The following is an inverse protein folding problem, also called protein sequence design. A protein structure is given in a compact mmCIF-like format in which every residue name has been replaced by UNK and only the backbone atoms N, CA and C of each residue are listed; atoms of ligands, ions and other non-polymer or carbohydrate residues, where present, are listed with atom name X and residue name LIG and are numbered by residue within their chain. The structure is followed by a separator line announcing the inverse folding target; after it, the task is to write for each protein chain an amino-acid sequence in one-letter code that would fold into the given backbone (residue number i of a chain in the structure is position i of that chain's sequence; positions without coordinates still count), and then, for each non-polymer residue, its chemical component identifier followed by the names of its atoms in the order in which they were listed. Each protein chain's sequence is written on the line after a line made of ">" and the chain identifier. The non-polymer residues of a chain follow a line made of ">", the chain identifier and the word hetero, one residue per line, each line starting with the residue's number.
data_IF_814421267817
#
_entry.id   IF_814421267817
#
_cell.length_a   1.000
_cell.length_b   1.000
_cell.length_c   1.000
_cell.angle_alpha   90.00
_cell.angle_beta   90.00
_cell.angle_gamma   90.00
#
_symmetry.space_group_name_H-M   'P 1'
#
loop_
_entity.id
_entity.type
_entity.pdbx_description
1 polymer ?
#
# COMPACT_ATOMS: atom_id res chain seq x y z
N UNK A 1 -14.23 -22.44 11.94
CA UNK A 1 -14.57 -22.73 11.26
C UNK A 1 -13.68 -23.52 10.36
N UNK A 2 -12.73 -24.57 9.78
CA UNK A 2 -12.41 -24.58 8.71
C UNK A 2 -11.94 -23.79 7.18
N UNK A 3 -10.89 -23.30 6.79
CA UNK A 3 -10.71 -22.20 5.26
C UNK A 3 -11.61 -23.20 4.24
N UNK A 4 -11.27 -24.62 4.36
CA UNK A 4 -12.20 -25.46 3.25
C UNK A 4 -13.16 -25.36 3.41
N UNK A 5 -14.28 -25.60 4.70
CA UNK A 5 -15.68 -25.50 4.50
C UNK A 5 -16.34 -23.66 4.07
N UNK A 6 -15.41 -22.78 4.55
CA UNK A 6 -15.72 -21.51 3.84
C UNK A 6 -15.48 -21.78 2.34
N UNK A 7 -14.62 -21.97 1.73
CA UNK A 7 -14.50 -21.87 0.60
C UNK A 7 -15.59 -22.81 -0.33
N UNK A 8 -16.16 -23.99 -0.09
CA UNK A 8 -17.30 -24.58 -0.58
C UNK A 8 -18.16 -23.71 -0.21
N UNK A 9 -18.98 -23.40 0.48
CA UNK A 9 -19.86 -22.65 1.45
C UNK A 9 -20.00 -21.22 -0.32
N UNK A 10 -18.56 -20.29 -0.46
CA UNK A 10 -18.27 -19.43 -1.44
C UNK A 10 -18.53 -19.65 -2.43
N UNK A 11 -17.85 -20.77 -2.90
CA UNK A 11 -17.96 -21.91 -4.33
C UNK A 11 -19.61 -21.88 -4.61
N UNK A 12 -20.29 -22.48 -3.98
CA UNK A 12 -21.49 -22.37 -4.06
C UNK A 12 -22.46 -21.19 -4.02
N UNK A 13 -22.36 -20.34 -3.16
CA UNK A 13 -22.65 -19.34 -3.53
C UNK A 13 -22.97 -18.30 -4.22
N UNK A 14 -21.35 -18.08 -4.85
CA UNK A 14 -20.84 -17.11 -5.74
C UNK A 14 -20.91 -17.73 -7.10
N UNK A 15 -21.26 -18.67 -7.12
CA UNK A 15 -20.70 -19.32 -8.85
C UNK A 15 -19.45 -19.40 -9.56
N UNK A 16 -18.38 -19.06 -8.58
CA UNK A 16 -16.99 -18.84 -9.33
C UNK A 16 -15.87 -20.02 -8.60
N UNK A 17 -14.93 -20.13 -9.79
CA UNK A 17 -13.98 -21.02 -9.53
C UNK A 17 -12.71 -20.79 -8.65
N UNK A 18 -12.59 -20.38 -7.57
CA UNK A 18 -12.17 -20.06 -6.82
C UNK A 18 -10.51 -21.58 -6.21
N UNK A 19 -9.08 -20.79 -5.63
CA UNK A 19 -8.50 -21.87 -5.44
C UNK A 19 -7.68 -21.61 -4.17
N UNK A 20 -7.59 -22.43 -3.75
CA UNK A 20 -6.59 -21.58 -2.45
C UNK A 20 -5.24 -21.62 -2.55
N UNK A 21 -4.65 -20.82 -2.21
CA UNK A 21 -2.63 -20.47 -2.02
C UNK A 21 -2.73 -19.96 -0.75
N UNK A 22 -2.06 -20.80 0.53
CA UNK A 22 -1.50 -20.11 1.83
C UNK A 22 -2.63 -19.98 2.66
N UNK A 23 -3.92 -20.25 2.00
CA UNK A 23 -5.22 -19.87 2.97
C UNK A 23 -5.59 -18.55 1.97
N UNK A 24 -5.55 -17.98 0.97
CA UNK A 24 -5.80 -16.71 0.44
C UNK A 24 -6.72 -17.45 -0.53
N UNK A 25 -8.04 -17.11 -0.88
CA UNK A 25 -8.85 -17.28 -1.84
C UNK A 25 -8.57 -17.48 -3.24
N UNK A 26 -8.02 -17.43 -4.19
CA UNK A 26 -7.44 -16.52 -5.64
C UNK A 26 -8.32 -16.82 -6.55
N UNK A 27 -9.10 -16.14 -7.59
CA UNK A 27 -9.49 -16.33 -8.89
C UNK A 27 -8.82 -15.71 -10.14
N UNK A 28 -8.55 -16.17 -11.07
CA UNK A 28 -7.96 -15.33 -12.27
C UNK A 28 -9.26 -14.84 -12.92
N UNK A 29 -8.58 -13.80 -12.99
CA UNK A 29 -9.59 -13.00 -14.44
C UNK A 29 -8.56 -12.37 -15.70
N UNK A 30 -9.79 -11.88 -16.16
CA UNK A 30 -9.06 -10.72 -17.64
C UNK A 30 -9.87 -9.62 -17.61
N UNK A 31 -9.10 -8.77 -17.81
CA UNK A 31 -9.24 -7.15 -17.23
C UNK A 31 -9.01 -6.45 -19.04
N UNK A 32 -10.12 -5.25 -18.86
CA UNK A 32 -9.84 -4.49 -20.34
C UNK A 32 -8.83 -3.35 -20.85
N UNK A 33 -8.34 -3.07 -19.58
CA UNK A 33 -7.18 -2.47 -19.53
C UNK A 33 -6.27 -2.47 -18.09
N UNK A 34 -5.01 -2.22 -18.42
CA UNK A 34 -4.18 -2.36 -17.36
C UNK A 34 -3.59 -1.23 -16.81
N UNK A 35 -3.52 0.04 -17.62
CA UNK A 35 -3.31 1.51 -16.90
C UNK A 35 -4.22 2.42 -16.90
N UNK A 36 -4.74 2.44 -15.50
CA UNK A 36 -6.31 3.25 -15.56
C UNK A 36 -5.47 4.66 -15.23
N UNK A 37 -5.97 5.98 -15.45
CA UNK A 37 -5.66 7.47 -15.30
C UNK A 37 -6.09 7.63 -14.08
N UNK A 38 -4.82 8.59 -13.27
CA UNK A 38 -4.74 8.13 -11.82
C UNK A 38 -5.48 9.89 -11.38
N UNK A 39 -6.11 9.82 -10.26
CA UNK A 39 -6.42 11.22 -9.91
C UNK A 39 -5.33 11.69 -8.75
N UNK A 40 -4.82 11.09 -8.49
CA UNK A 40 -3.19 11.48 -7.83
C UNK A 40 -2.01 12.68 -8.55
N UNK A 41 -2.35 13.24 -7.30
CA UNK A 41 -1.50 14.73 -8.42
C UNK A 41 -0.01 14.36 -8.63
N UNK A 42 0.75 14.56 -9.75
CA UNK A 42 2.05 14.27 -10.13
C UNK A 42 1.74 12.32 -10.92
N UNK A 43 0.64 12.03 -10.98
CA UNK A 43 0.93 10.54 -11.20
C UNK A 43 -0.25 10.55 -12.68
N UNK A 44 0.55 10.12 -13.68
CA UNK A 44 -0.47 10.00 -14.80
C UNK A 44 -0.85 8.45 -15.09
N UNK A 45 -0.87 7.32 -14.84
CA UNK A 45 -1.26 5.94 -14.20
C UNK A 45 -1.04 5.66 -13.25
N UNK A 46 -2.32 4.55 -13.01
CA UNK A 46 -2.21 3.59 -12.20
C UNK A 46 -1.58 2.13 -12.62
N UNK A 47 -1.32 1.42 -12.01
CA UNK A 47 -0.54 0.02 -12.78
C UNK A 47 -1.27 -0.67 -11.48
N UNK A 48 -2.57 -2.11 -11.40
CA UNK A 48 -2.40 -3.04 -10.16
C UNK A 48 -2.46 -4.19 -10.66
N UNK A 49 -1.61 -5.11 -10.42
CA UNK A 49 -1.86 -6.50 -10.91
C UNK A 49 -2.64 -7.40 -10.41
N UNK A 50 -3.34 -6.64 -9.40
CA UNK A 50 -4.57 -7.38 -8.24
C UNK A 50 -5.77 -6.83 -8.45
N UNK A 51 -6.56 -7.48 -7.99
CA UNK A 51 -8.05 -6.68 -7.10
C UNK A 51 -7.99 -7.77 -5.33
N UNK A 52 -8.12 -7.04 -4.56
CA UNK A 52 -8.05 -7.32 -3.42
C UNK A 52 -6.48 -7.06 -2.70
N UNK A 53 -6.00 -7.84 -1.49
CA UNK A 53 -4.73 -7.50 -1.02
C UNK A 53 -4.62 -7.94 0.32
N UNK A 54 -4.12 -9.44 0.38
CA UNK A 54 -3.33 -10.33 1.48
C UNK A 54 -3.51 -9.62 2.65
N UNK A 55 -2.33 -9.01 2.90
CA UNK A 55 -2.07 -7.79 3.90
C UNK A 55 -2.86 -7.53 5.18
N UNK A 56 -4.73 -7.40 4.05
CA UNK A 56 -5.52 -7.61 5.04
C UNK A 56 -5.74 -6.44 6.19
N UNK A 57 -4.97 -5.44 6.07
CA UNK A 57 -4.42 -4.12 6.20
C UNK A 57 -6.14 -3.71 7.33
N UNK A 58 -7.03 -3.26 8.34
CA UNK A 58 -8.07 -3.24 8.58
C UNK A 58 -8.41 -1.66 8.25
N UNK A 59 -7.83 -0.81 8.07
CA UNK A 59 -7.72 0.68 8.00
C UNK A 59 -7.99 0.59 6.34
N UNK A 60 -7.89 -0.36 5.18
CA UNK A 60 -7.45 -0.08 3.97
C UNK A 60 -8.64 0.63 3.33
N UNK A 61 -8.71 1.34 2.49
CA UNK A 61 -9.69 2.56 1.57
C UNK A 61 -9.84 1.26 0.47
N UNK A 62 -9.38 1.03 -0.37
CA UNK A 62 -8.87 -0.09 -1.55
C UNK A 62 -10.38 -1.27 -1.44
N UNK A 63 -10.58 -1.36 -0.15
CA UNK A 63 -11.31 -2.32 0.19
C UNK A 63 -13.05 -2.11 -0.39
N UNK A 64 -13.40 -0.94 -0.69
CA UNK A 64 -13.80 -0.56 -1.54
C UNK A 64 -14.42 -0.99 -2.64
N UNK A 65 -13.18 -1.69 -3.35
CA UNK A 65 -13.42 -2.19 -5.24
C UNK A 65 -13.73 -3.42 -4.49
N UNK A 66 -13.54 -4.64 -3.71
CA UNK A 66 -13.72 -5.67 -3.11
C UNK A 66 -15.14 -5.55 -3.14
N UNK A 67 -15.58 -4.62 -2.54
CA UNK A 67 -17.34 -4.66 -1.99
C UNK A 67 -17.95 -4.70 -3.76
N UNK A 68 -17.58 -3.47 -4.27
CA UNK A 68 -17.91 -3.37 -6.00
C UNK A 68 -17.71 -4.36 -7.23
N UNK A 69 -16.60 -5.53 -6.46
CA UNK A 69 -16.62 -6.32 -7.87
C UNK A 69 -17.13 -8.08 -6.90
N UNK A 70 -18.02 -7.89 -5.57
CA UNK A 70 -17.82 -9.40 -4.64
C UNK A 70 -16.99 -9.96 -4.47
N UNK A 71 -15.60 -9.36 -4.53
CA UNK A 71 -13.93 -9.67 -3.51
C UNK A 71 -14.18 -9.53 -2.12
N UNK A 72 -14.73 -10.43 -1.04
CA UNK A 72 -15.35 -10.30 0.20
C UNK A 72 -15.15 -11.46 0.67
N UNK A 73 -14.28 -11.76 1.99
CA UNK A 73 -13.90 -10.75 2.57
C UNK A 73 -12.56 -10.26 2.26
N UNK A 74 -11.76 -9.03 2.19
CA UNK A 74 -10.84 -8.38 2.13
C UNK A 74 -9.82 -8.98 3.42
N UNK A 75 -8.18 -9.26 2.41
CA UNK A 75 -7.53 -9.91 3.10
C UNK A 75 -7.57 -11.37 2.25
N UNK A 76 -8.62 -12.15 1.87
CA UNK A 76 -8.67 -13.50 2.01
C UNK A 76 -9.08 -13.70 0.45
N UNK A 77 -9.47 -13.19 -0.53
CA UNK A 77 -10.34 -13.10 -1.81
C UNK A 77 -9.10 -11.95 -2.43
N UNK A 78 -8.15 -12.74 -3.65
CA UNK A 78 -7.24 -11.78 -4.49
C UNK A 78 -7.49 -12.57 -5.59
N UNK A 79 -8.62 -11.09 -6.75
CA UNK A 79 -8.42 -11.83 -8.08
C UNK A 79 -7.08 -11.23 -8.82
N UNK A 80 -6.54 -11.95 -9.50
CA UNK A 80 -5.63 -11.95 -10.55
C UNK A 80 -5.85 -11.88 -11.71
N UNK A 81 -5.01 -10.85 -12.04
CA UNK A 81 -5.39 -9.97 -13.63
C UNK A 81 -4.71 -10.91 -14.66
N UNK A 82 -4.61 -11.90 -15.19
CA UNK A 82 -4.25 -12.85 -16.15
C UNK A 82 -3.58 -12.26 -17.24
N UNK A 83 -4.41 -11.58 -17.81
CA UNK A 83 -3.60 -11.01 -19.31
C UNK A 83 -3.57 -9.09 -19.12
N UNK A 84 -2.80 -8.67 -18.00
CA UNK A 84 -2.49 -8.00 -17.52
C UNK A 84 -1.26 -7.13 -18.34
N UNK A 85 -0.38 -7.65 -18.62
CA UNK A 85 0.80 -8.14 -19.31
C UNK A 85 0.70 -7.44 -20.49
N UNK A 86 -0.43 -8.46 -21.53
CA UNK A 86 -0.58 -8.36 -22.68
C UNK A 86 -1.70 -7.32 -23.23
N UNK A 87 -2.32 -6.84 -22.00
CA UNK A 87 -2.85 -5.62 -22.36
C UNK A 87 -1.76 -4.03 -21.77
N UNK A 88 -0.94 -4.07 -20.98
CA UNK A 88 -0.14 -3.36 -20.56
C UNK A 88 0.77 -3.31 -21.73
N UNK A 89 1.34 -4.05 -22.47
CA UNK A 89 2.28 -4.05 -23.63
C UNK A 89 1.76 -2.89 -24.84
N UNK A 90 0.33 -3.69 -25.44
CA UNK A 90 -0.29 -2.68 -26.12
C UNK A 90 -0.90 -1.43 -26.12
N UNK A 91 -0.90 -1.05 -24.39
CA UNK A 91 -0.85 0.34 -23.98
C UNK A 91 -0.08 1.28 -23.97
N UNK A 92 1.24 0.36 -23.71
CA UNK A 92 2.35 1.40 -23.40
C UNK A 92 3.03 1.94 -25.36
N UNK A 93 2.60 1.34 -25.84
CA UNK A 93 2.76 1.63 -27.06
C UNK A 93 2.36 3.07 -27.63
N UNK A 94 1.20 3.03 -27.34
CA UNK A 94 0.08 4.23 -27.65
C UNK A 94 -0.26 5.57 -26.49
N UNK A 95 0.02 5.35 -25.39
CA UNK A 95 -0.66 6.24 -24.21
C UNK A 95 0.90 7.52 -24.04
N UNK A 96 0.72 8.24 -23.62
CA UNK A 96 1.15 9.33 -23.35
C UNK A 96 2.59 9.05 -22.64
N UNK A 97 3.53 9.50 -22.73
CA UNK A 97 4.79 9.23 -21.70
C UNK A 97 4.08 9.84 -20.21
N UNK A 98 4.15 9.43 -19.10
CA UNK A 98 3.81 10.14 -18.01
C UNK A 98 4.08 8.88 -16.24
N UNK A 99 3.81 9.59 -15.44
CA UNK A 99 4.86 8.55 -14.01
C UNK A 99 3.15 7.81 -14.05
N UNK A 100 3.84 6.31 -13.66
CA UNK A 100 2.57 5.34 -13.48
C UNK A 100 3.62 4.75 -11.95
N UNK A 101 1.88 4.92 -11.28
CA UNK A 101 2.03 4.08 -9.86
C UNK A 101 1.55 3.27 -9.78
N UNK A 102 2.02 1.83 -8.82
CA UNK A 102 2.17 0.70 -9.16
C UNK A 102 1.69 0.67 -7.79
N UNK A 103 0.37 0.20 -7.18
CA UNK A 103 -0.02 -0.26 -6.30
C UNK A 103 -0.43 0.59 -5.30
N UNK A 104 -1.44 1.13 -6.05
CA UNK A 104 -2.76 2.44 -5.59
C UNK A 104 -3.85 1.65 -4.95
N UNK A 105 -4.16 0.27 -5.24
CA UNK A 105 -5.00 -0.21 -4.49
C UNK A 105 -5.38 -1.55 -4.23
N UNK A 106 -3.97 -1.71 -4.14
CA UNK A 106 -3.52 -3.78 -3.93
C UNK A 106 -2.37 -3.21 -3.55
N UNK A 107 -1.25 -4.16 -2.42
CA UNK A 107 -0.16 -4.33 -2.64
C UNK A 107 0.20 -4.71 -3.60
N UNK A 108 1.59 -4.27 -5.06
CA UNK A 108 1.98 -4.96 -6.32
C UNK A 108 2.95 -6.56 -5.61
N UNK A 109 3.32 -6.29 -4.52
CA UNK A 109 4.22 -7.45 -3.68
C UNK A 109 3.32 -8.20 -3.11
N UNK A 110 2.80 -8.23 -2.58
CA UNK A 110 1.74 -8.94 -1.36
C UNK A 110 2.06 -10.45 -1.91
N UNK A 111 1.86 -11.40 -1.07
CA UNK A 111 2.43 -12.53 -1.15
C UNK A 111 2.09 -13.81 -2.16
N UNK A 112 1.28 -13.35 -3.06
CA UNK A 112 0.59 -14.19 -4.30
C UNK A 112 2.07 -13.25 -5.25
N UNK A 113 2.41 -12.60 -5.06
CA UNK A 113 3.69 -12.02 -6.29
C UNK A 113 4.38 -13.13 -6.72
N UNK A 114 4.99 -13.84 -5.58
CA UNK A 114 5.78 -14.71 -5.43
C UNK A 114 6.00 -15.34 -6.54
N UNK A 115 3.97 -16.49 -6.59
CA UNK A 115 3.92 -16.95 -7.74
C UNK A 115 3.80 -16.73 -9.38
N UNK A 116 3.29 -15.52 -9.00
CA UNK A 116 2.27 -14.76 -10.38
C UNK A 116 3.42 -13.85 -11.44
N UNK A 117 4.18 -13.36 -9.95
CA UNK A 117 5.49 -12.37 -10.80
C UNK A 117 4.83 -11.00 -11.78
N UNK A 118 3.42 -10.67 -11.95
CA UNK A 118 2.96 -10.09 -12.38
C UNK A 118 3.80 -8.83 -12.47
N UNK A 119 4.16 -8.61 -11.14
CA UNK A 119 4.76 -7.14 -11.08
C UNK A 119 6.20 -6.99 -11.57
N UNK A 120 7.08 -8.02 -11.55
CA UNK A 120 7.83 -8.36 -12.27
C UNK A 120 8.49 -7.94 -13.04
N UNK A 121 7.33 -8.95 -14.22
CA UNK A 121 7.39 -8.36 -15.88
C UNK A 121 6.65 -7.18 -15.91
N UNK A 122 5.84 -6.70 -15.51
CA UNK A 122 5.30 -5.36 -15.34
C UNK A 122 6.55 -4.48 -15.53
N UNK A 123 7.31 -4.17 -14.47
CA UNK A 123 8.65 -3.55 -14.68
C UNK A 123 9.26 -3.88 -15.62
N UNK A 124 9.45 -4.75 -16.61
CA UNK A 124 10.36 -5.40 -17.22
C UNK A 124 10.37 -3.97 -18.50
N UNK A 125 8.54 -4.23 -18.95
CA UNK A 125 7.49 -3.97 -19.97
C UNK A 125 7.79 -1.98 -19.51
N UNK A 126 7.65 -2.12 -18.07
CA UNK A 126 7.53 -0.10 -17.68
C UNK A 126 9.30 0.31 -18.49
N UNK A 127 10.18 -0.49 -17.97
CA UNK A 127 11.67 -0.46 -18.51
C UNK A 127 11.79 -0.28 -20.16
N UNK A 128 11.71 -1.29 -21.04
CA UNK A 128 11.64 -1.41 -21.74
C UNK A 128 10.93 -0.64 -23.14
N UNK A 129 9.61 0.22 -22.71
CA UNK A 129 9.22 0.96 -23.06
C UNK A 129 9.65 2.85 -22.47
N UNK A 130 10.36 2.86 -21.51
CA UNK A 130 10.91 3.74 -20.77
C UNK A 130 9.58 4.57 -20.05
N UNK A 131 8.88 3.88 -19.80
CA UNK A 131 7.66 4.70 -18.65
C UNK A 131 8.74 4.81 -17.22
N UNK A 132 8.35 6.20 -16.87
CA UNK A 132 8.79 5.78 -14.99
C UNK A 132 7.25 5.66 -13.91
N UNK A 133 8.29 5.15 -13.17
CA UNK A 133 7.11 4.61 -12.27
C UNK A 133 7.80 4.71 -11.01
N UNK A 134 7.01 4.57 -10.17
CA UNK A 134 7.01 4.40 -8.68
C UNK A 134 6.00 3.61 -7.77
N UNK A 135 6.67 2.55 -7.01
CA UNK A 135 6.29 1.54 -6.37
C UNK A 135 5.27 1.68 -4.85
N UNK A 136 4.43 1.28 -4.62
CA UNK A 136 3.69 1.62 -3.63
C UNK A 136 3.95 0.14 -2.88
N UNK A 137 4.65 -0.32 -1.93
CA UNK A 137 4.83 -1.27 -0.89
C UNK A 137 4.79 -1.55 0.46
N UNK A 138 4.02 -2.38 1.06
CA UNK A 138 4.50 -2.74 2.63
C UNK A 138 5.60 -3.80 2.67
N UNK A 139 6.00 -4.44 1.46
CA UNK A 139 6.34 -6.03 1.39
C UNK A 139 7.99 -5.84 0.78
N UNK A 140 8.72 -6.27 1.70
CA UNK A 140 10.33 -6.66 1.00
C UNK A 140 10.34 -7.91 0.16
N UNK A 141 9.26 -8.60 -0.65
CA UNK A 141 9.62 -9.11 -1.79
C UNK A 141 10.26 -7.96 -3.26
N UNK A 142 9.87 -6.91 -2.77
CA UNK A 142 10.36 -6.10 -3.99
C UNK A 142 11.84 -6.28 -3.96
N UNK A 143 12.64 -6.77 -3.34
CA UNK A 143 14.05 -6.81 -3.24
C UNK A 143 14.22 -8.23 -3.86
N UNK A 144 13.80 -8.71 -4.11
CA UNK A 144 13.39 -9.94 -5.26
C UNK A 144 14.46 -9.34 -6.69
N UNK A 145 13.45 -8.11 -7.12
CA UNK A 145 13.39 -7.26 -8.07
C UNK A 145 13.90 -6.12 -8.44
N UNK A 146 15.88 -6.31 -6.96
CA UNK A 146 16.60 -4.84 -7.35
C UNK A 146 16.86 -5.42 -8.84
N UNK A 147 17.17 -6.02 -9.17
CA UNK A 147 18.32 -6.42 -10.78
C UNK A 147 17.15 -6.07 -12.04
N UNK A 148 16.10 -5.31 -11.79
CA UNK A 148 15.50 -4.62 -12.31
C UNK A 148 15.01 -3.10 -12.13
N UNK A 149 15.26 -2.63 -10.68
CA UNK A 149 14.94 -1.82 -9.77
C UNK A 149 16.15 -0.61 -10.12
N UNK A 150 17.61 -1.35 -9.91
CA UNK A 150 18.33 -0.98 -9.71
C UNK A 150 19.09 -0.22 -11.38
N UNK A 151 20.30 0.36 -11.40
CA UNK A 151 20.56 0.75 -12.33
C UNK A 151 20.05 1.64 -13.80
N UNK A 152 19.96 2.36 -13.59
CA UNK A 152 18.60 4.01 -14.22
C UNK A 152 19.00 3.99 -15.36
N UNK A 153 18.12 3.36 -16.81
CA UNK A 153 18.80 3.81 -18.10
C UNK A 153 17.06 4.72 -18.92
N UNK A 154 16.36 5.27 -18.07
CA UNK A 154 15.24 5.20 -18.31
C UNK A 154 15.65 6.88 -18.38
N UNK A 155 14.33 8.10 -19.20
CA UNK A 155 14.19 9.20 -18.81
C UNK A 155 12.88 8.52 -17.59
N UNK A 156 13.14 9.43 -16.66
CA UNK A 156 12.11 9.79 -15.49
C UNK A 156 12.81 8.91 -14.54
N UNK A 157 12.25 8.97 -13.27
CA UNK A 157 12.49 8.33 -12.28
C UNK A 157 12.01 6.99 -11.94
N UNK A 158 12.73 5.91 -11.35
CA UNK A 158 12.12 4.70 -10.37
C UNK A 158 12.67 4.60 -8.88
N UNK A 159 10.86 4.96 -8.52
CA UNK A 159 11.43 4.88 -7.26
C UNK A 159 10.60 3.59 -6.56
N UNK A 160 10.48 3.78 -5.08
CA UNK A 160 10.20 2.58 -4.15
C UNK A 160 10.08 3.73 -2.99
N UNK A 161 8.25 3.62 -2.72
CA UNK A 161 7.63 3.99 -1.68
C UNK A 161 7.49 2.94 -0.40
N UNK A 162 8.04 2.88 0.28
CA UNK A 162 7.95 1.72 1.34
C UNK A 162 7.20 2.18 3.03
N UNK A 163 5.66 1.62 3.11
CA UNK A 163 4.87 2.31 4.04
C UNK A 163 5.39 1.76 5.17
N UNK A 164 5.17 3.06 6.03
CA UNK A 164 5.78 2.47 7.64
C UNK A 164 4.47 3.56 8.38
N UNK A 165 3.14 2.69 8.84
CA UNK A 165 2.20 3.50 9.67
C UNK A 165 2.59 3.46 11.28
N UNK A 166 3.51 3.08 11.95
CA UNK A 166 4.12 3.29 13.23
C UNK A 166 5.49 2.56 13.08
N UNK A 167 6.12 2.70 14.37
CA UNK A 167 7.13 2.22 14.90
C UNK A 167 6.65 0.98 16.19
N UNK A 168 5.53 1.23 16.31
CA UNK A 168 4.73 -0.14 17.57
C UNK A 168 4.57 -1.58 16.77
N UNK A 169 5.07 -2.30 16.76
CA UNK A 169 4.92 -3.75 16.39
C UNK A 169 3.44 -4.47 16.60
N UNK A 170 3.62 -4.04 17.81
CA UNK A 170 1.91 -4.40 18.04
C UNK A 170 1.13 -3.53 18.06
N UNK A 171 1.17 -2.57 17.57
CA UNK A 171 -0.22 -1.94 16.91
C UNK A 171 -0.25 -2.45 15.80
N UNK A 172 0.71 -2.66 14.61
CA UNK A 172 1.25 -3.33 13.29
C UNK A 172 0.38 -4.29 13.54
N UNK A 173 0.31 -5.11 14.65
CA UNK A 173 -0.42 -6.32 14.30
C UNK A 173 -2.14 -6.08 14.09
N UNK A 174 -2.54 -4.98 14.96
CA UNK A 174 -3.80 -4.75 15.02
C UNK A 174 -4.30 -4.63 13.90
N UNK A 175 -3.59 -3.34 12.91
CA UNK A 175 -3.61 -2.23 12.29
C UNK A 175 -3.61 -3.38 10.82
N UNK A 176 -2.95 -3.66 10.61
CA UNK A 176 -1.93 -4.81 9.22
C UNK A 176 -0.83 -5.97 9.61
N UNK A 177 -2.23 -7.02 10.03
CA UNK A 177 -1.99 -8.20 10.71
C UNK A 177 -1.19 -9.21 9.80
N UNK A 178 -1.56 -9.05 8.83
CA UNK A 178 -0.53 -10.19 7.47
C UNK A 178 0.09 -9.25 7.00
N UNK A 179 0.54 -7.93 7.26
CA UNK A 179 2.14 -7.72 6.35
C UNK A 179 3.09 -7.32 7.30
N UNK A 180 4.24 -7.36 6.43
CA UNK A 180 5.69 -7.74 6.87
C UNK A 180 5.46 -6.83 7.95
N UNK A 181 7.16 -7.53 9.12
CA UNK A 181 7.38 -6.54 10.29
C UNK A 181 7.81 -5.26 9.63
N UNK A 182 7.63 -4.34 10.93
CA UNK A 182 8.45 -3.20 10.69
C UNK A 182 9.89 -3.23 10.69
N UNK A 183 10.83 -4.14 11.62
CA UNK A 183 12.01 -4.10 11.06
C UNK A 183 12.28 -4.52 9.84
N UNK A 184 11.69 -5.25 9.02
CA UNK A 184 11.60 -5.78 7.83
C UNK A 184 11.27 -4.83 6.60
N UNK A 185 10.43 -4.21 6.86
CA UNK A 185 10.46 -2.52 5.86
C UNK A 185 11.54 -1.52 6.44
N UNK A 186 12.21 -1.78 7.54
CA UNK A 186 13.52 -1.00 7.66
C UNK A 186 14.69 -1.79 6.83
N UNK A 187 14.62 -2.86 6.93
CA UNK A 187 15.71 -3.41 6.48
C UNK A 187 15.75 -3.44 4.73
N UNK A 188 14.36 -3.29 4.63
CA UNK A 188 13.69 -3.35 3.10
C UNK A 188 14.35 -1.86 2.53
N UNK A 189 14.02 -0.51 3.26
CA UNK A 189 14.57 0.79 2.77
C UNK A 189 16.39 0.57 2.95
N UNK A 190 16.91 -0.02 3.72
CA UNK A 190 18.15 0.16 3.81
C UNK A 190 19.13 -0.54 2.37
N UNK A 191 18.52 -1.66 2.10
CA UNK A 191 18.76 -2.88 0.93
C UNK A 191 18.29 -1.79 -0.14
N UNK A 192 17.65 -1.16 -0.73
CA UNK A 192 17.11 -0.45 -1.89
C UNK A 192 17.66 0.95 -1.99
N UNK A 193 18.20 1.23 -0.65
CA UNK A 193 19.25 2.64 -0.54
C UNK A 193 20.68 2.09 -1.14
N UNK A 194 21.26 0.76 -0.24
CA UNK A 194 22.65 0.49 -0.52
C UNK A 194 22.63 0.08 -1.76
N UNK A 195 21.55 -0.41 -2.80
CA UNK A 195 21.63 -0.48 -4.40
C UNK A 195 21.50 0.36 -4.98
N UNK A 196 21.57 1.88 -4.27
CA UNK A 196 21.49 2.92 -5.39
C UNK A 196 19.85 3.81 -5.76
N UNK A 197 18.89 2.82 -5.69
CA UNK A 197 17.53 3.07 -5.60
C UNK A 197 16.88 4.31 -4.57
N UNK A 198 15.83 4.78 -5.32
CA UNK A 198 15.24 6.18 -4.99
C UNK A 198 13.82 5.80 -4.11
N UNK A 199 14.34 5.93 -2.84
CA UNK A 199 13.42 5.81 -1.99
C UNK A 199 12.67 6.11 -0.73
N UNK A 200 11.25 6.43 -0.79
CA UNK A 200 10.66 7.34 -0.11
C UNK A 200 10.08 6.68 1.37
N UNK A 201 10.22 6.94 2.67
CA UNK A 201 9.29 6.42 3.57
C UNK A 201 8.01 7.43 3.72
N UNK A 202 6.97 6.43 3.10
CA UNK A 202 5.72 6.61 3.15
C UNK A 202 5.00 6.27 4.77
N UNK A 203 5.25 7.65 5.41
CA UNK A 203 4.64 7.44 7.05
C UNK A 203 2.31 7.89 6.43
N UNK A 204 2.02 6.55 5.90
CA UNK A 204 0.72 6.74 5.61
C UNK A 204 -0.03 5.44 5.92
N UNK A 205 -1.17 5.84 6.72
CA UNK A 205 -2.16 6.50 6.82
C UNK A 205 -1.15 6.71 8.37
N UNK A 206 -1.06 8.00 9.25
CA UNK A 206 -0.67 8.46 10.31
C UNK A 206 -2.11 7.53 10.99
N UNK A 207 -2.32 6.95 12.22
CA UNK A 207 -2.72 5.76 13.22
C UNK A 207 -3.06 6.93 14.07
N UNK A 208 -4.44 7.47 14.74
CA UNK A 208 -4.98 8.26 15.23
C UNK A 208 -4.93 7.46 16.39
N UNK A 209 -4.43 8.61 17.85
CA UNK A 209 -4.19 7.97 19.49
C UNK A 209 -2.78 7.44 18.81
N UNK A 210 -2.34 6.36 17.96
CA UNK A 210 -1.69 5.13 17.94
C UNK A 210 0.01 6.10 17.69
N UNK A 211 -0.15 6.66 16.36
CA UNK A 211 1.27 7.23 15.58
C UNK A 211 1.18 9.11 15.24
N UNK A 212 0.00 8.81 16.03
CA UNK A 212 -0.28 11.04 15.40
C UNK A 212 0.30 12.19 16.37
N UNK A 213 0.59 11.85 17.69
CA UNK A 213 1.59 12.40 18.49
C UNK A 213 2.70 13.03 18.47
N UNK A 214 3.57 13.98 18.48
CA UNK A 214 4.75 14.46 18.02
C UNK A 214 5.97 13.95 18.59
N UNK A 215 5.88 13.05 19.36
CA UNK A 215 7.14 11.87 19.54
C UNK A 215 7.49 10.73 19.02
N UNK A 216 5.99 10.31 18.03
CA UNK A 216 5.40 9.33 17.25
C UNK A 216 6.43 9.80 15.62
N UNK A 217 5.62 10.89 15.80
CA UNK A 217 6.30 11.39 14.16
C UNK A 217 7.66 11.89 13.91
N UNK A 218 7.98 12.07 15.33
CA UNK A 218 9.35 12.54 15.17
C UNK A 218 10.41 11.62 15.27
N UNK A 219 10.01 10.35 15.82
CA UNK A 219 10.75 9.07 15.81
C UNK A 219 10.84 8.50 14.00
N UNK A 220 9.34 8.47 13.53
CA UNK A 220 9.66 7.86 12.04
C UNK A 220 10.33 8.96 11.38
N UNK A 221 10.25 10.33 11.64
CA UNK A 221 11.36 11.50 10.61
C UNK A 221 12.94 10.97 10.83
N UNK A 222 13.27 10.77 12.60
CA UNK A 222 14.14 10.57 13.07
C UNK A 222 14.84 9.49 12.27
N UNK A 223 14.24 8.71 12.37
CA UNK A 223 14.58 6.94 11.50
C UNK A 223 14.86 7.64 9.64
N UNK A 224 13.70 8.14 9.04
CA UNK A 224 13.99 8.36 7.61
C UNK A 224 14.90 9.18 7.26
N UNK A 225 15.30 10.23 8.03
CA UNK A 225 16.91 11.28 7.99
C UNK A 225 17.95 9.81 7.98
N UNK A 226 18.33 9.40 8.89
CA UNK A 226 18.99 8.42 9.48
C UNK A 226 18.90 7.40 8.11
N UNK A 227 18.21 6.61 7.83
CA UNK A 227 18.64 5.95 6.62
C UNK A 227 18.98 7.01 5.56
N UNK A 228 18.45 8.14 5.66
CA UNK A 228 18.72 9.12 3.95
C UNK A 228 17.84 8.44 3.10
N UNK A 229 16.91 8.59 2.74
CA UNK A 229 15.65 8.05 2.67
C UNK A 229 15.51 9.46 1.73
N UNK A 230 15.28 9.89 0.33
CA UNK A 230 14.48 11.41 -0.26
C UNK A 230 13.78 11.88 -0.03
N UNK A 231 12.80 11.79 0.50
CA UNK A 231 11.63 12.51 1.33
C UNK A 231 10.57 11.33 2.39
N UNK A 232 9.98 12.10 2.97
CA UNK A 232 9.20 11.43 3.84
C UNK A 232 7.84 12.18 3.80
N UNK A 233 7.12 10.82 3.31
CA UNK A 233 5.54 11.15 2.34
C UNK A 233 4.65 10.86 3.78
N UNK A 234 3.97 11.87 4.21
CA UNK A 234 2.98 11.75 5.06
C UNK A 234 1.52 12.07 4.96
N UNK A 235 0.71 10.79 5.28
CA UNK A 235 -1.09 11.06 4.88
C UNK A 235 -1.84 10.79 5.92
N UNK A 236 -2.42 11.08 6.18
CA UNK A 236 -3.69 10.43 6.91
C UNK A 236 -4.71 9.65 6.61
N UNK A 237 -5.57 9.18 7.87
CA UNK A 237 -6.27 7.70 7.58
C UNK A 237 -6.94 8.47 7.26
N UNK A 238 -7.42 8.05 6.28
CA UNK A 238 -9.14 8.16 5.31
C UNK A 238 -10.14 7.55 6.18
N UNK A 239 -10.89 8.52 6.91
CA UNK A 239 -11.73 8.74 7.55
C UNK A 239 -13.54 8.14 6.93
N UNK A 240 -13.19 6.36 6.80
CA UNK A 240 -14.18 5.70 5.99
C UNK A 240 -15.36 5.39 7.32
N UNK A 241 -16.72 5.28 7.45
CA UNK A 241 -17.25 5.68 8.37
C UNK A 241 -17.86 3.95 8.71
N UNK A 242 -17.77 3.48 7.30
CA UNK A 242 -18.24 1.85 7.30
C UNK A 242 -17.31 1.09 8.03
N UNK A 243 -15.82 1.71 7.88
CA UNK A 243 -14.43 0.53 8.67
C UNK A 243 -14.50 1.32 9.89
N UNK A 244 -15.00 2.02 10.80
CA UNK A 244 -15.24 2.38 11.66
C UNK A 244 -15.66 1.02 12.87
N UNK A 245 -16.57 0.64 13.02
CA UNK A 245 -16.74 -0.31 13.47
C UNK A 245 -16.13 -1.75 13.68
N UNK A 246 -15.15 -2.45 12.79
CA UNK A 246 -13.95 -2.90 12.35
C UNK A 246 -12.50 -2.51 13.06
N UNK A 247 -12.38 -1.23 12.90
CA UNK A 247 -11.21 -0.46 13.50
C UNK A 247 -11.67 -0.46 15.53
N UNK A 248 -12.88 -0.09 15.58
CA UNK A 248 -13.50 0.00 17.11
C UNK A 248 -12.94 -1.32 17.81
N UNK A 249 -13.56 -2.49 17.10
CA UNK A 249 -13.57 -3.59 17.36
C UNK A 249 -11.95 -4.16 17.15
N UNK A 250 -11.02 -4.04 16.48
CA UNK A 250 -9.75 -4.18 16.62
C UNK A 250 -8.97 -3.68 17.75
N UNK A 251 -9.18 -2.34 18.18
CA UNK A 251 -8.96 -1.94 19.04
C UNK A 251 -9.70 -1.77 20.61
N UNK A 252 -10.33 -2.58 20.27
CA UNK A 252 -11.56 -2.92 21.87
C UNK A 252 -10.38 -2.72 23.22
N UNK A 253 -9.39 -3.39 23.05
CA UNK A 253 -8.50 -2.90 24.12
C UNK A 253 -8.13 -1.75 24.76
N UNK A 254 -8.67 -0.76 24.02
CA UNK A 254 -7.90 0.55 23.95
C UNK A 254 -9.12 1.47 24.23
N UNK A 255 -9.77 1.36 25.51
CA UNK A 255 -11.08 2.31 25.75
C UNK A 255 -10.64 3.66 25.61
N UNK A 256 -9.35 4.25 25.60
CA UNK A 256 -9.10 5.79 25.77
C UNK A 256 -8.99 6.04 23.52
N UNK A 257 -8.45 4.81 23.24
CA UNK A 257 -8.15 4.98 21.46
C UNK A 257 -9.53 5.38 20.98
N UNK A 258 -10.67 4.50 21.68
CA UNK A 258 -11.98 4.54 20.74
C UNK A 258 -12.49 5.40 21.26
N UNK A 259 -12.51 6.24 22.06
CA UNK A 259 -13.12 7.55 22.72
C UNK A 259 -12.30 8.47 22.04
N UNK A 260 -11.20 8.45 21.43
CA UNK A 260 -10.46 9.43 20.52
C UNK A 260 -11.04 9.21 18.93
N UNK A 261 -11.82 8.00 18.84
CA UNK A 261 -11.92 8.05 17.42
C UNK A 261 -13.14 8.00 17.39
N UNK A 262 -14.06 7.98 18.33
CA UNK A 262 -15.61 8.81 18.41
C UNK A 262 -15.38 10.13 18.43
N UNK A 263 -14.42 10.41 18.65
CA UNK A 263 -14.41 12.09 19.08
C UNK A 263 -13.83 12.37 17.60
N UNK A 264 -12.70 12.32 17.20
CA UNK A 264 -12.45 12.27 15.84
C UNK A 264 -14.03 12.04 14.47
N UNK A 265 -14.58 11.14 14.66
CA UNK A 265 -15.85 11.34 13.74
C UNK A 265 -16.91 12.31 13.94
N UNK A 266 -17.02 13.04 14.98
CA UNK A 266 -17.70 14.09 15.67
C UNK A 266 -17.42 15.64 14.27
N UNK A 267 -15.82 15.30 14.28
CA UNK A 267 -15.43 16.54 13.58
C UNK A 267 -13.72 15.95 12.63
N UNK A 268 -14.04 15.41 11.48
CA UNK A 268 -12.52 15.00 10.97
C UNK A 268 -12.21 15.96 10.20
N UNK A 269 -12.61 16.84 9.79
CA UNK A 269 -11.93 18.46 9.90
C UNK A 269 -10.79 19.08 10.71
N UNK A 270 -11.57 19.14 12.00
CA UNK A 270 -10.60 19.49 12.91
C UNK A 270 -9.23 18.86 13.48
N UNK A 271 -9.77 17.14 13.36
CA UNK A 271 -8.53 16.47 13.78
C UNK A 271 -7.69 16.78 12.69
N UNK A 272 -7.94 16.32 11.21
CA UNK A 272 -6.75 16.68 10.19
C UNK A 272 -6.07 17.94 10.21
N UNK A 273 -7.06 19.68 10.58
CA UNK A 273 -6.39 20.32 10.72
C UNK A 273 -4.81 20.64 11.84
N UNK A 274 -5.56 19.90 13.37
CA UNK A 274 -4.65 19.56 14.35
C UNK A 274 -3.49 18.53 13.76
N UNK A 275 -3.65 17.76 12.85
CA UNK A 275 -2.51 16.27 12.69
C UNK A 275 -1.53 17.43 11.48
N UNK A 276 -2.02 18.11 10.76
CA UNK A 276 -1.59 19.13 10.02
C UNK A 276 -0.69 20.02 10.30
N UNK A 277 -1.11 20.73 11.56
CA UNK A 277 -0.31 21.47 12.24
C UNK A 277 0.47 21.16 12.76
N UNK A 278 0.57 19.09 13.90
CA UNK A 278 1.14 19.15 14.08
C UNK A 278 2.93 18.51 13.38
N UNK A 279 2.08 17.54 12.36
CA UNK A 279 3.43 17.16 11.48
C UNK A 279 4.39 18.53 11.08
N UNK A 280 3.73 20.01 10.57
CA UNK A 280 4.78 20.75 10.22
C UNK A 280 5.59 21.51 11.06
N UNK A 281 5.08 21.23 12.60
CA UNK A 281 6.00 21.82 13.78
C UNK A 281 7.23 20.58 13.81
N UNK A 282 6.67 19.23 13.69
CA UNK A 282 7.82 18.39 13.65
C UNK A 282 9.00 18.86 12.83
N UNK A 283 8.15 18.78 11.73
CA UNK A 283 9.12 18.93 10.54
C UNK A 283 9.85 19.89 10.34
N UNK A 284 9.79 21.12 10.83
CA UNK A 284 11.01 22.17 11.51
C UNK A 284 12.42 21.60 12.14
N UNK A 285 12.43 20.62 12.92
CA UNK A 285 13.31 20.10 13.05
C UNK A 285 14.35 19.29 12.29
N UNK A 286 13.73 18.93 10.92
CA UNK A 286 14.65 17.76 10.38
C UNK A 286 14.98 18.74 8.83
N UNK A 287 16.25 18.07 8.61
CA UNK A 287 16.75 18.90 7.35
C UNK A 287 15.88 17.77 6.06
N UNK A 288 15.80 16.36 5.58
CA UNK A 288 14.97 15.57 5.14
C UNK A 288 14.19 16.14 4.12
N UNK A 289 13.62 16.58 3.12
CA UNK A 289 12.04 16.80 2.73
C UNK A 289 10.87 15.81 3.61
N UNK A 290 10.26 16.89 3.94
CA UNK A 290 8.78 16.35 4.34
C UNK A 290 7.45 16.80 3.80
N UNK A 291 6.40 15.76 2.91
CA UNK A 291 5.96 16.23 2.30
C UNK A 291 4.22 15.41 2.94
N UNK A 292 3.30 16.71 3.30
CA UNK A 292 2.30 16.60 3.52
C UNK A 292 0.53 16.30 2.67
N UNK A 293 0.75 15.35 2.44
CA UNK A 293 -0.37 14.72 1.14
C UNK A 293 -2.08 15.25 1.40
N UNK A 294 -2.20 15.60 2.59
CA UNK A 294 -3.72 15.64 2.72
C UNK A 294 -4.42 17.16 3.87
#
# INVERSE_FOLDING_TARGET
>A
MSNKRILHRIQREKGFNYRLYNLIMIREIRVKQALVKSGISGIAYSLNPYIGCAHGCIYCYADFIGRWRNVLPWGEIIEVKVNLLARLREELKRKKLGEICLGTVCDPYQPIEEKYQLTREAIKLLKDFRFPFTILTKSSLCLRDIDLLAGQKIPGEISVEMTLTTLDERIRKIFEPNSPAIEERIKTLKELKRAGIKTTLFFGPVLPYFSDKEEEIKEVFRLGEALGVEEILVDRLNYIERKLPKIITAIQNYPAAIHFYEQIRQNYNRYTKILKERVKKVAEEFSIPIRVIF
#
